data_IF_277829208953
#
_entry.id   IF_277829208953
#
_cell.length_a   1.000
_cell.length_b   1.000
_cell.length_c   1.000
_cell.angle_alpha   90.00
_cell.angle_beta   90.00
_cell.angle_gamma   90.00
#
_symmetry.space_group_name_H-M   'P 1'
#
loop_
_entity.id
_entity.type
_entity.pdbx_description
1 polymer ?
#
# COMPACT_ATOMS: atom_id res chain seq x y z
N UNK A 1 19.14 -8.49 7.82
CA UNK A 1 19.54 -7.59 6.49
C UNK A 1 18.21 -5.90 7.06
N UNK A 2 18.17 -5.61 6.57
CA UNK A 2 17.36 -4.23 6.38
C UNK A 2 16.78 -3.40 5.19
N UNK A 3 15.46 -3.42 5.00
CA UNK A 3 15.67 -2.72 3.89
C UNK A 3 15.16 -1.12 4.32
N UNK A 4 15.42 -0.06 3.68
CA UNK A 4 14.59 1.43 3.35
C UNK A 4 14.36 1.79 2.48
N UNK A 5 12.70 2.40 2.25
CA UNK A 5 12.47 3.17 0.86
C UNK A 5 12.64 4.34 1.64
N UNK A 6 13.37 5.05 1.02
CA UNK A 6 13.09 6.89 1.00
C UNK A 6 13.23 7.80 0.20
N UNK A 7 12.89 8.82 -0.08
CA UNK A 7 12.70 10.13 -0.64
C UNK A 7 14.16 10.62 -0.52
N UNK A 8 14.91 11.40 -1.83
CA UNK A 8 15.75 12.20 -1.02
C UNK A 8 15.98 13.62 -1.22
N UNK A 9 17.06 13.99 -1.20
CA UNK A 9 16.83 15.89 -1.40
C UNK A 9 16.74 16.47 -2.42
N UNK A 10 17.13 15.60 -3.97
CA UNK A 10 16.77 15.50 -4.87
C UNK A 10 15.48 15.54 -5.28
N UNK A 11 14.37 14.53 -4.33
CA UNK A 11 12.74 14.29 -4.65
C UNK A 11 13.26 13.03 -4.92
N UNK A 12 13.93 12.22 -4.94
CA UNK A 12 13.92 10.49 -6.31
C UNK A 12 13.97 9.70 -5.42
N UNK A 13 13.12 8.74 -5.10
CA UNK A 13 12.89 7.38 -4.59
C UNK A 13 14.12 6.24 -4.29
N UNK A 14 14.15 6.02 -3.36
CA UNK A 14 15.34 5.19 -3.10
C UNK A 14 14.43 3.61 -2.59
N UNK A 15 15.29 2.34 -2.41
CA UNK A 15 14.45 1.50 -1.98
C UNK A 15 16.55 0.98 -1.95
N UNK A 16 16.77 0.91 -0.88
CA UNK A 16 18.34 -0.11 -0.13
C UNK A 16 18.39 -0.82 0.83
N UNK A 17 18.89 -1.62 0.46
CA UNK A 17 19.20 -2.86 1.30
C UNK A 17 20.12 -2.83 2.24
N UNK A 18 20.76 -2.89 3.33
CA UNK A 18 21.47 -2.34 4.55
C UNK A 18 21.69 -4.53 4.87
N UNK A 19 23.21 -4.51 5.45
CA UNK A 19 24.08 -5.43 6.09
C UNK A 19 23.26 -4.83 7.38
N UNK A 20 22.61 -5.88 8.17
CA UNK A 20 21.62 -5.89 9.35
C UNK A 20 21.58 -6.67 10.73
N UNK A 21 22.72 -6.60 11.75
CA UNK A 21 23.32 -7.43 12.59
C UNK A 21 23.12 -7.01 14.04
N UNK A 22 23.06 -7.52 15.01
CA UNK A 22 22.99 -6.98 16.26
C UNK A 22 22.13 -5.90 16.84
N UNK A 23 21.06 -5.17 15.64
CA UNK A 23 20.64 -4.20 16.04
C UNK A 23 21.38 -2.90 15.36
N UNK A 24 22.16 -3.25 14.87
CA UNK A 24 22.71 -1.92 13.75
C UNK A 24 23.38 -2.44 12.44
N UNK A 25 23.35 -1.18 11.79
CA UNK A 25 23.28 -1.48 10.37
C UNK A 25 25.32 -1.92 10.71
N UNK A 26 25.99 -2.51 9.46
CA UNK A 26 26.91 -3.05 9.86
C UNK A 26 28.00 -2.95 8.76
N UNK A 27 27.26 -2.53 7.59
CA UNK A 27 28.13 -1.94 6.14
C UNK A 27 27.39 -0.97 5.48
N UNK A 28 28.22 -0.99 4.15
CA UNK A 28 27.22 -0.37 2.86
C UNK A 28 25.95 -0.62 2.14
N UNK A 29 25.53 0.09 2.38
CA UNK A 29 23.73 -0.12 1.37
C UNK A 29 24.24 -0.65 -0.22
N UNK A 30 23.60 -1.64 -0.46
CA UNK A 30 23.21 -2.03 -1.74
C UNK A 30 21.78 -1.67 -2.36
N UNK A 31 21.83 -0.90 -3.35
CA UNK A 31 20.61 -0.27 -3.85
C UNK A 31 19.75 -1.63 -5.09
N UNK A 32 18.56 -1.27 -4.64
CA UNK A 32 17.88 -2.61 -5.10
C UNK A 32 17.13 -1.61 -5.55
N UNK A 33 16.73 -0.14 -5.96
CA UNK A 33 15.61 0.29 -7.12
C UNK A 33 15.82 1.75 -7.22
N UNK A 34 15.91 2.64 -8.22
CA UNK A 34 16.27 3.65 -8.34
C UNK A 34 14.54 4.85 -9.19
N UNK A 35 14.53 5.37 -8.62
CA UNK A 35 13.02 6.43 -9.50
C UNK A 35 13.37 7.63 -9.52
N UNK A 36 13.87 8.34 -10.93
CA UNK A 36 13.86 9.35 -10.74
C UNK A 36 12.33 10.39 -10.81
N UNK A 37 12.05 11.19 -9.98
CA UNK A 37 10.94 11.30 -9.31
C UNK A 37 9.86 12.26 -10.45
N UNK A 38 9.27 12.57 -10.99
CA UNK A 38 8.63 13.60 -12.06
C UNK A 38 8.14 14.65 -11.32
N UNK A 39 7.00 14.18 -10.19
CA UNK A 39 6.77 15.56 -9.34
C UNK A 39 6.90 15.08 -7.98
N UNK A 40 7.02 15.97 -7.21
CA UNK A 40 7.01 16.07 -5.53
C UNK A 40 6.63 15.10 -4.90
N UNK A 41 5.08 14.38 -5.41
CA UNK A 41 4.02 13.59 -4.99
C UNK A 41 4.14 12.47 -5.11
N UNK A 42 3.34 11.94 -4.59
CA UNK A 42 2.56 10.08 -4.89
C UNK A 42 3.67 9.25 -5.38
N UNK A 43 4.97 9.32 -4.28
CA UNK A 43 6.18 8.43 -4.06
C UNK A 43 5.82 6.93 -3.61
N UNK A 44 4.89 6.82 -3.12
CA UNK A 44 4.64 5.18 -2.53
C UNK A 44 5.26 5.49 -0.95
N UNK A 45 6.39 4.30 -0.76
CA UNK A 45 6.73 4.56 0.23
C UNK A 45 6.93 3.10 1.31
N UNK A 46 5.58 2.31 1.20
CA UNK A 46 5.83 0.96 2.09
C UNK A 46 6.67 0.20 1.28
N UNK A 47 7.08 -0.82 1.87
CA UNK A 47 7.59 -2.00 1.31
C UNK A 47 7.61 -3.11 1.81
N UNK A 48 7.33 -4.57 1.84
CA UNK A 48 6.72 -5.69 2.71
C UNK A 48 7.61 -6.84 1.51
N UNK A 49 8.74 -7.75 2.41
CA UNK A 49 8.43 -9.32 2.22
C UNK A 49 6.94 -9.90 1.89
N UNK A 50 6.74 -10.30 0.84
CA UNK A 50 6.12 -11.50 0.53
C UNK A 50 6.20 -12.88 0.60
N UNK A 51 4.89 -13.62 1.11
CA UNK A 51 4.87 -14.76 1.17
C UNK A 51 6.13 -15.75 0.64
N UNK A 52 6.41 -15.40 -0.68
CA UNK A 52 7.50 -16.11 -1.32
C UNK A 52 8.84 -15.77 -1.15
N UNK A 53 9.20 -15.01 0.25
CA UNK A 53 10.47 -13.86 0.10
C UNK A 53 11.03 -13.31 -0.87
N UNK A 54 9.95 -12.56 -1.28
CA UNK A 54 10.98 -11.75 -2.02
C UNK A 54 10.10 -10.03 -1.48
N UNK A 55 10.89 -9.19 -2.13
CA UNK A 55 10.31 -7.73 -1.35
C UNK A 55 9.22 -7.00 -2.31
N UNK A 56 8.71 -6.42 -1.67
CA UNK A 56 7.46 -5.86 -2.96
C UNK A 56 7.36 -4.31 -2.40
N UNK A 57 7.42 -3.78 -3.64
CA UNK A 57 7.71 -2.48 -3.62
C UNK A 57 6.31 -1.97 -4.41
N UNK A 58 5.64 -0.77 -3.55
CA UNK A 58 4.34 -0.61 -4.46
C UNK A 58 4.35 1.14 -4.62
N UNK A 59 4.75 1.48 -6.03
CA UNK A 59 5.15 3.12 -6.72
C UNK A 59 3.96 3.55 -6.95
N UNK A 60 3.67 5.08 -6.31
CA UNK A 60 3.01 5.72 -6.94
C UNK A 60 3.12 5.99 -8.58
N UNK A 61 1.67 6.92 -8.94
CA UNK A 61 2.31 7.11 -10.60
C UNK A 61 2.99 8.37 -10.69
N UNK A 62 3.88 8.63 -9.89
CA UNK A 62 4.70 10.01 -9.86
C UNK A 62 4.37 11.19 -9.38
N UNK A 63 3.04 11.56 -9.52
CA UNK A 63 2.47 12.71 -8.64
C UNK A 63 2.00 13.27 -10.40
N UNK A 64 1.92 15.17 -9.97
CA UNK A 64 1.28 15.99 -11.20
C UNK A 64 -0.49 15.69 -11.15
N UNK A 65 -1.08 15.29 -10.35
CA UNK A 65 -2.24 14.95 -10.58
C UNK A 65 -2.68 14.43 -11.85
N UNK A 66 -3.99 13.53 -12.16
CA UNK A 66 -4.77 12.41 -13.00
C UNK A 66 -3.25 11.84 -13.85
N UNK A 67 -2.13 11.33 -13.34
CA UNK A 67 -0.91 10.79 -14.04
C UNK A 67 -0.65 11.30 -15.61
N UNK A 68 -0.29 12.90 -15.47
CA UNK A 68 0.16 13.37 -17.27
C UNK A 68 0.76 12.67 -17.81
N UNK A 69 1.59 11.78 -17.53
CA UNK A 69 2.52 10.97 -18.23
C UNK A 69 1.92 9.50 -18.37
N UNK A 70 0.84 9.31 -17.89
CA UNK A 70 -0.12 8.39 -18.39
C UNK A 70 1.47 6.90 -17.68
N UNK A 71 2.00 7.03 -16.77
CA UNK A 71 2.66 5.81 -16.49
C UNK A 71 2.27 4.80 -15.76
N UNK A 72 1.01 4.90 -15.07
CA UNK A 72 0.48 3.87 -14.11
C UNK A 72 -0.14 2.68 -14.86
N UNK A 73 -0.63 3.24 -17.01
CA UNK A 73 -1.00 2.17 -17.84
C UNK A 73 0.28 1.48 -18.34
N UNK A 74 1.12 2.47 -18.48
CA UNK A 74 2.58 2.64 -19.31
C UNK A 74 3.44 0.90 -18.76
N UNK A 75 3.45 -0.19 -19.28
CA UNK A 75 4.21 -1.76 -19.36
C UNK A 75 5.77 -0.95 -18.77
N UNK A 76 5.95 -0.10 -19.60
CA UNK A 76 7.63 0.27 -19.92
C UNK A 76 8.01 1.21 -18.08
N UNK A 77 6.77 1.67 -17.69
CA UNK A 77 7.08 2.56 -16.52
C UNK A 77 7.10 1.71 -15.25
N UNK A 78 7.84 1.73 -14.30
CA UNK A 78 7.97 1.52 -13.04
C UNK A 78 7.21 2.17 -11.62
N UNK A 79 6.41 3.42 -12.42
CA UNK A 79 5.22 4.04 -11.55
C UNK A 79 3.73 3.85 -11.81
N UNK A 80 3.22 3.76 -10.32
CA UNK A 80 1.94 3.25 -10.51
C UNK A 80 2.03 1.45 -10.76
N UNK A 81 2.80 1.25 -10.02
CA UNK A 81 2.72 -0.51 -9.87
C UNK A 81 3.28 -0.86 -8.65
N UNK A 82 2.58 -2.35 -8.39
CA UNK A 82 3.57 -3.18 -7.63
C UNK A 82 4.13 -3.75 -8.01
N UNK A 83 5.63 -3.56 -7.68
CA UNK A 83 6.78 -4.18 -8.23
C UNK A 83 7.23 -5.31 -7.21
N UNK A 84 8.13 -6.16 -7.88
CA UNK A 84 8.65 -7.72 -6.89
C UNK A 84 10.47 -8.05 -7.11
N UNK A 85 11.29 -7.70 -6.46
CA UNK A 85 12.33 -7.88 -6.25
C UNK A 85 13.12 -8.88 -5.48
N UNK A 86 13.97 -9.79 -5.98
CA UNK A 86 14.42 -11.10 -5.77
C UNK A 86 15.73 -10.75 -4.95
N UNK A 87 15.84 -10.40 -3.79
CA UNK A 87 16.71 -9.46 -3.12
C UNK A 87 17.94 -11.15 -3.02
N UNK A 88 17.64 -11.99 -3.28
CA UNK A 88 18.60 -13.11 -3.18
C UNK A 88 19.58 -13.00 -4.36
N UNK A 89 19.58 -12.62 -5.69
CA UNK A 89 20.24 -12.50 -6.27
C UNK A 89 21.57 -11.69 -6.36
N UNK A 90 22.48 -11.59 -7.14
CA UNK A 90 23.54 -10.50 -7.20
C UNK A 90 23.40 -9.03 -7.50
N UNK A 91 22.95 -9.16 -8.59
CA UNK A 91 22.38 -7.94 -9.13
C UNK A 91 20.32 -7.80 -9.21
N UNK A 92 19.24 -7.60 -8.19
CA UNK A 92 18.15 -7.39 -8.03
C UNK A 92 17.57 -6.49 -9.49
N UNK A 93 16.64 -6.95 -9.66
CA UNK A 93 16.12 -6.52 -10.53
C UNK A 93 14.39 -6.58 -10.30
N UNK A 94 13.84 -5.13 -10.57
CA UNK A 94 12.36 -4.65 -10.29
C UNK A 94 11.73 -5.56 -11.31
N UNK A 95 11.06 -6.57 -10.99
CA UNK A 95 9.33 -6.59 -12.05
C UNK A 95 8.74 -6.49 -11.59
N UNK A 96 7.92 -6.00 -12.95
CA UNK A 96 6.51 -5.11 -12.76
C UNK A 96 5.36 -6.60 -12.67
N UNK A 97 4.73 -6.32 -11.57
CA UNK A 97 3.85 -7.61 -11.18
C UNK A 97 2.52 -7.12 -11.65
N UNK A 98 1.88 -5.76 -11.39
CA UNK A 98 0.49 -5.43 -11.40
C UNK A 98 0.81 -3.61 -11.55
N UNK A 99 -0.31 -3.53 -12.03
CA UNK A 99 -0.02 -2.27 -13.10
C UNK A 99 -1.48 -1.54 -12.61
N UNK A 100 -1.80 0.03 -12.77
CA UNK A 100 -3.02 0.90 -12.60
C UNK A 100 -2.99 1.36 -10.86
N UNK A 101 -1.68 1.17 -10.21
CA UNK A 101 -1.80 2.05 -9.09
C UNK A 101 -1.64 3.03 -8.77
N UNK A 102 -2.62 4.48 -7.86
CA UNK A 102 -2.08 6.08 -8.13
C UNK A 102 -1.14 6.31 -7.31
N UNK A 103 -1.18 5.61 -5.82
CA UNK A 103 -0.45 6.05 -4.80
C UNK A 103 -0.56 4.68 -3.83
N UNK A 104 -0.23 4.09 -4.03
CA UNK A 104 -0.29 2.48 -2.58
C UNK A 104 0.55 2.74 -0.96
N UNK A 105 -0.65 3.33 -0.49
CA UNK A 105 -0.04 4.23 0.73
C UNK A 105 0.63 2.86 1.82
N UNK A 106 -0.64 1.82 2.28
CA UNK A 106 -0.07 0.78 2.83
C UNK A 106 -0.87 -0.34 2.53
N UNK A 107 -0.06 -1.26 2.21
CA UNK A 107 -0.37 -2.75 1.81
C UNK A 107 0.26 -4.18 2.66
N UNK A 108 -0.40 -5.20 2.52
CA UNK A 108 0.16 -6.21 3.55
C UNK A 108 -0.29 -7.58 2.62
N UNK A 109 0.48 -8.70 3.19
CA UNK A 109 0.16 -9.87 2.76
C UNK A 109 -0.51 -10.51 4.06
N UNK A 110 -2.06 -10.85 4.04
CA UNK A 110 -2.83 -11.93 4.76
C UNK A 110 -1.28 -13.24 5.07
N UNK A 111 -1.12 -13.06 6.53
CA UNK A 111 0.02 -14.24 6.75
C UNK A 111 -0.63 -15.19 6.76
N UNK A 112 -2.05 -15.87 6.82
CA UNK A 112 -2.37 -17.23 6.51
C UNK A 112 -2.66 -17.18 4.83
N UNK A 113 -3.26 -16.54 4.20
CA UNK A 113 -3.70 -16.61 2.86
C UNK A 113 -3.04 -16.14 1.87
N UNK A 114 -1.75 -15.37 2.35
CA UNK A 114 -0.93 -15.05 1.03
C UNK A 114 -1.68 -13.85 0.08
N UNK A 115 -2.87 -13.82 0.74
CA UNK A 115 -2.86 -12.52 -0.38
C UNK A 115 -3.16 -11.07 0.08
N UNK A 116 -2.89 -10.62 -0.52
CA UNK A 116 -2.22 -8.84 -1.25
C UNK A 116 -3.35 -7.87 -0.83
N UNK A 117 -3.61 -7.00 0.49
CA UNK A 117 -4.05 -6.21 0.39
C UNK A 117 -3.87 -4.84 0.51
N UNK A 118 -4.49 -4.00 -0.40
CA UNK A 118 -3.37 -2.71 -0.83
C UNK A 118 -4.48 -1.23 -0.60
N UNK A 119 -4.39 -0.25 0.41
CA UNK A 119 -5.18 0.98 0.67
C UNK A 119 -4.54 2.20 -0.80
N UNK A 120 -5.14 2.15 -1.68
CA UNK A 120 -4.89 3.23 -2.88
C UNK A 120 -5.38 4.34 -2.47
N UNK A 121 -4.41 5.41 -3.10
CA UNK A 121 -4.94 7.05 -2.18
C UNK A 121 -5.56 7.31 -4.04
N UNK A 122 -6.95 7.83 -3.78
CA UNK A 122 -7.43 8.41 -4.42
C UNK A 122 -7.01 10.05 -5.36
N UNK A 123 -7.42 10.23 -6.69
CA UNK A 123 -7.50 11.56 -6.53
C UNK A 123 -8.18 12.78 -5.78
N UNK A 124 -9.40 12.35 -5.54
CA UNK A 124 -10.41 13.91 -5.45
C UNK A 124 -11.60 13.40 -5.15
N UNK A 125 -12.38 11.84 -5.52
CA UNK A 125 -13.41 11.69 -5.61
C UNK A 125 -13.35 10.25 -4.91
N UNK A 126 -12.86 9.18 -4.81
CA UNK A 126 -12.66 7.84 -4.40
C UNK A 126 -11.47 7.35 -3.37
N UNK A 127 -11.57 6.72 -2.46
CA UNK A 127 -10.52 5.40 -2.11
C UNK A 127 -10.79 4.90 -2.21
N UNK A 128 -9.66 3.67 -2.24
CA UNK A 128 -9.76 2.36 -2.54
C UNK A 128 -9.15 1.02 -1.67
N UNK A 129 -9.61 0.36 -1.49
CA UNK A 129 -9.25 -0.92 -1.36
C UNK A 129 -9.27 -2.27 -2.19
N UNK A 130 -8.03 -2.24 -2.40
CA UNK A 130 -7.54 -3.19 -3.58
C UNK A 130 -7.12 -4.52 -2.94
N UNK A 131 -7.58 -5.75 -3.51
CA UNK A 131 -7.34 -7.00 -3.32
C UNK A 131 -6.72 -7.94 -4.70
N UNK A 132 -5.48 -8.70 -4.61
CA UNK A 132 -4.75 -9.61 -5.06
C UNK A 132 -4.80 -10.97 -4.60
N UNK A 133 -5.42 -12.01 -4.76
CA UNK A 133 -5.32 -13.32 -4.57
C UNK A 133 -3.89 -13.88 -4.34
N UNK A 134 -3.43 -14.70 -3.41
CA UNK A 134 -1.99 -15.15 -2.86
C UNK A 134 -1.39 -15.64 -4.19
N UNK A 135 -0.27 -15.22 -5.12
CA UNK A 135 0.16 -15.82 -6.52
C UNK A 135 -0.38 -15.14 -7.18
N UNK A 136 -1.07 -14.11 -7.36
CA UNK A 136 -2.17 -13.77 -8.71
C UNK A 136 -0.92 -12.25 -9.44
N UNK A 137 -0.62 -12.57 -10.44
CA UNK A 137 -0.25 -11.57 -11.46
C UNK A 137 -0.48 -10.94 -11.97
N UNK A 138 -0.49 -9.66 -12.74
CA UNK A 138 -0.83 -9.21 -14.24
C UNK A 138 -2.18 -8.25 -13.85
N UNK A 139 -2.42 -7.87 -12.40
CA UNK A 139 -3.92 -7.16 -12.18
C UNK A 139 -3.81 -5.87 -12.76
N UNK A 140 -4.21 -5.64 -12.64
CA UNK A 140 -4.62 -3.80 -13.46
C UNK A 140 -5.50 -3.19 -12.75
N UNK A 141 -5.77 -2.27 -11.79
CA UNK A 141 -6.45 -1.37 -10.85
C UNK A 141 -7.30 -0.57 -11.64
N UNK A 142 -6.64 0.33 -12.94
CA UNK A 142 -7.48 0.72 -13.63
C UNK A 142 -6.67 2.13 -13.51
N UNK A 143 -6.11 2.49 -12.52
CA UNK A 143 -5.69 4.34 -12.46
C UNK A 143 -4.45 4.35 -13.83
N UNK A 144 -4.75 5.50 -14.71
CA UNK A 144 -5.71 6.78 -14.74
C UNK A 144 -7.10 6.79 -14.98
N UNK A 145 -7.03 5.63 -15.52
CA UNK A 145 -8.63 5.74 -16.33
C UNK A 145 -9.42 5.71 -15.68
N UNK A 146 -9.41 5.25 -14.41
CA UNK A 146 -10.56 4.69 -13.19
C UNK A 146 -10.07 5.56 -11.95
N UNK A 147 -10.99 5.76 -10.89
CA UNK A 147 -10.89 6.14 -9.81
C UNK A 147 -11.98 5.79 -9.11
N UNK A 148 -11.75 4.47 -8.50
CA UNK A 148 -12.31 3.41 -7.67
C UNK A 148 -13.15 2.53 -9.05
N UNK A 149 -14.43 2.25 -8.79
CA UNK A 149 -15.17 2.05 -9.48
C UNK A 149 -15.60 3.08 -10.80
N UNK A 150 -15.26 3.87 -10.90
CA UNK A 150 -15.43 5.54 -11.36
C UNK A 150 -14.64 5.58 -12.85
N UNK A 151 -15.52 6.32 -13.70
CA UNK A 151 -14.46 6.64 -14.78
C UNK A 151 -14.15 8.19 -14.56
N UNK A 152 -12.53 8.11 -14.79
CA UNK A 152 -11.71 9.50 -14.31
C UNK A 152 -11.31 9.94 -15.49
N UNK A 153 -11.22 11.25 -15.61
CA UNK A 153 -11.16 12.13 -16.69
C UNK A 153 -11.85 11.08 -18.26
N UNK A 154 -12.93 10.79 -18.31
CA UNK A 154 -14.12 10.14 -19.07
C UNK A 154 -12.82 9.05 -20.07
N UNK A 155 -12.17 8.60 -19.31
CA UNK A 155 -11.65 7.22 -19.24
C UNK A 155 -12.53 6.29 -19.36
N UNK A 156 -12.34 5.22 -20.16
CA UNK A 156 -12.63 3.69 -20.19
C UNK A 156 -11.85 2.69 -19.36
N UNK A 157 -12.66 1.92 -18.41
CA UNK A 157 -12.23 0.67 -17.79
C UNK A 157 -10.33 0.37 -18.75
N UNK A 158 -9.34 -0.31 -18.69
CA UNK A 158 -8.52 -0.89 -19.08
C UNK A 158 -8.99 -2.36 -19.55
N UNK A 159 -8.48 -3.07 -20.86
CA UNK A 159 -8.14 -4.38 -20.63
C UNK A 159 -8.19 -5.28 -19.56
N UNK A 160 -8.86 -6.03 -18.93
CA UNK A 160 -8.15 -6.87 -17.86
C UNK A 160 -8.90 -6.22 -16.26
N UNK A 161 -9.18 -4.84 -16.06
CA UNK A 161 -9.60 -4.22 -15.41
C UNK A 161 -10.14 -4.96 -13.89
N UNK A 162 -9.16 -4.65 -12.76
CA UNK A 162 -10.04 -5.64 -11.61
C UNK A 162 -10.05 -4.28 -10.59
N UNK A 163 -11.63 -4.32 -10.19
CA UNK A 163 -12.43 -3.50 -9.36
C UNK A 163 -11.66 -3.73 -7.71
N UNK A 164 -11.91 -2.28 -7.04
CA UNK A 164 -11.69 -2.78 -6.10
C UNK A 164 -12.58 -3.15 -5.02
N UNK A 165 -12.15 -4.05 -3.92
CA UNK A 165 -13.04 -4.67 -3.85
C UNK A 165 -13.76 -4.16 -2.70
N UNK A 166 -13.75 -2.69 -1.97
CA UNK A 166 -13.89 -1.56 -1.65
C UNK A 166 -13.35 -0.78 -1.92
N UNK A 167 -14.94 0.41 -1.85
CA UNK A 167 -14.36 2.11 -1.87
C UNK A 167 -15.12 2.83 -1.76
N UNK A 168 -14.84 4.45 -1.55
CA UNK A 168 -15.55 4.73 -0.16
C UNK A 168 -15.20 6.37 -1.02
N UNK A 169 -16.00 7.18 -0.57
CA UNK A 169 -16.40 8.59 -1.43
C UNK A 169 -15.56 9.47 -0.27
N UNK A 170 -15.25 10.67 -0.73
CA UNK A 170 -14.76 12.24 -0.31
C UNK A 170 -15.69 12.95 0.57
N UNK A 171 -16.77 12.16 1.17
CA UNK A 171 -17.66 12.41 2.04
C UNK A 171 -17.39 13.25 3.64
N UNK A 172 -17.60 14.65 3.91
CA UNK A 172 -17.23 15.01 5.20
C UNK A 172 -15.67 15.20 5.14
N UNK A 173 -15.44 14.80 5.88
CA UNK A 173 -13.47 14.86 5.99
C UNK A 173 -12.78 14.25 5.52
N UNK A 174 -13.07 13.13 4.53
CA UNK A 174 -12.58 11.62 4.30
C UNK A 174 -11.55 12.39 3.61
N UNK A 175 -10.03 12.11 2.96
CA UNK A 175 -9.23 12.50 2.55
C UNK A 175 -8.54 11.47 1.40
N UNK A 176 -7.87 10.52 2.29
CA UNK A 176 -6.90 9.72 1.76
C UNK A 176 -6.36 8.56 2.76
N UNK A 177 -6.74 7.15 2.23
CA UNK A 177 -6.70 6.00 2.65
C UNK A 177 -5.50 5.57 3.37
N UNK A 178 -5.19 5.04 4.47
CA UNK A 178 -4.21 4.36 5.03
C UNK A 178 -3.75 3.30 4.57
N UNK A 179 -5.22 2.45 4.21
CA UNK A 179 -5.10 0.92 4.17
C UNK A 179 -4.96 0.21 5.49
N UNK A 180 -4.41 -0.94 5.57
CA UNK A 180 -3.97 -1.58 6.85
C UNK A 180 -3.45 -2.99 6.65
N UNK A 181 -4.15 -4.19 7.50
CA UNK A 181 -3.86 -5.75 7.99
C UNK A 181 -5.06 -6.27 7.94
N UNK A 182 -4.86 -7.32 7.40
CA UNK A 182 -6.24 -8.43 8.17
C UNK A 182 -6.02 -9.00 9.32
N UNK A 183 -6.78 -8.69 10.51
CA UNK A 183 -6.37 -9.65 11.96
C UNK A 183 -6.09 -10.74 11.73
N UNK A 184 -5.13 -11.52 12.34
CA UNK A 184 -4.99 -12.98 12.67
C UNK A 184 -4.52 -12.95 14.03
N UNK A 185 -4.72 -12.33 15.01
CA UNK A 185 -4.72 -12.11 16.62
C UNK A 185 -5.18 -12.78 17.23
N UNK A 186 -5.54 -13.15 18.43
CA UNK A 186 -6.41 -13.72 19.39
C UNK A 186 -7.17 -12.93 20.35
N UNK A 187 -6.71 -12.21 20.72
CA UNK A 187 -7.51 -10.73 21.29
C UNK A 187 -8.61 -10.43 21.14
N UNK A 188 -8.58 -10.49 19.59
CA UNK A 188 -9.83 -9.35 19.37
C UNK A 188 -11.33 -11.15 18.87
N UNK A 189 -11.77 -11.81 19.82
CA UNK A 189 -12.58 -13.08 19.49
C UNK A 189 -13.67 -12.59 18.38
N UNK A 190 -12.96 -13.33 17.14
CA UNK A 190 -14.36 -13.49 15.95
C UNK A 190 -13.78 -12.82 15.07
N UNK A 191 -12.73 -12.04 15.27
CA UNK A 191 -12.17 -10.97 14.42
C UNK A 191 -11.03 -11.59 13.09
N UNK A 192 -10.84 -12.94 13.49
CA UNK A 192 -10.16 -13.50 12.53
C UNK A 192 -10.10 -12.98 10.77
N UNK A 193 -9.38 -13.12 9.63
CA UNK A 193 -10.07 -12.84 7.96
C UNK A 193 -10.37 -11.59 8.53
N UNK A 194 -10.62 -10.13 9.57
CA UNK A 194 -11.48 -9.01 8.87
C UNK A 194 -10.13 -8.07 8.47
N UNK A 195 -10.03 -7.23 7.39
CA UNK A 195 -9.07 -6.72 7.09
C UNK A 195 -9.65 -4.90 7.80
N UNK A 196 -8.66 -4.50 8.74
CA UNK A 196 -8.86 -3.74 9.41
C UNK A 196 -7.92 -2.40 8.46
N UNK A 197 -8.87 -1.39 8.60
CA UNK A 197 -7.72 -0.31 7.48
C UNK A 197 -8.49 1.39 7.71
N UNK A 198 -8.26 2.02 7.62
CA UNK A 198 -8.07 4.01 7.86
C UNK A 198 -9.10 4.69 6.60
N UNK A 199 -9.51 6.31 6.93
CA UNK A 199 -8.66 6.73 6.42
C UNK A 199 -7.83 8.02 6.82
N UNK A 200 -6.78 8.91 6.55
CA UNK A 200 -6.10 9.37 7.47
C UNK A 200 -6.34 10.82 8.32
N UNK A 201 -7.53 11.75 7.19
CA UNK A 201 -8.18 12.94 7.85
C UNK A 201 -9.14 12.43 9.32
N UNK A 202 -9.97 11.76 8.69
CA UNK A 202 -11.05 11.10 9.52
C UNK A 202 -10.34 10.44 10.82
N UNK A 203 -9.58 9.56 10.55
CA UNK A 203 -8.70 8.89 11.41
C UNK A 203 -9.20 7.60 12.10
N UNK A 204 -10.97 7.04 11.57
CA UNK A 204 -11.56 6.29 12.19
C UNK A 204 -11.12 4.77 11.73
N UNK A 205 -10.83 4.23 12.47
CA UNK A 205 -10.63 2.02 12.22
C UNK A 205 -11.74 1.55 11.79
N UNK A 206 -11.75 1.45 10.66
CA UNK A 206 -12.94 0.51 9.49
C UNK A 206 -12.67 -0.69 9.83
N UNK A 207 -13.33 -1.66 9.65
CA UNK A 207 -13.69 -3.11 9.60
C UNK A 207 -14.13 -4.01 7.90
N UNK A 208 -13.62 -4.46 7.18
CA UNK A 208 -13.79 -4.77 6.49
C UNK A 208 -13.81 -6.48 6.23
N UNK A 209 -14.89 -7.40 5.91
CA UNK A 209 -15.18 -8.54 5.63
C UNK A 209 -16.23 -8.71 4.83
N UNK A 210 -16.02 -10.00 4.39
CA UNK A 210 -17.20 -10.46 3.39
C UNK A 210 -17.93 -9.54 2.75
N UNK A 211 -17.65 -8.40 1.50
CA UNK A 211 -18.09 -7.99 0.80
C UNK A 211 -18.94 -6.30 1.29
N UNK A 212 -18.25 -6.27 3.04
CA UNK A 212 -19.14 -5.28 3.95
C UNK A 212 -18.20 -4.58 4.56
N UNK A 213 -18.04 -3.34 4.49
CA UNK A 213 -16.97 -2.59 5.67
C UNK A 213 -17.93 -1.79 7.14
N UNK A 214 -17.55 -1.95 8.21
CA UNK A 214 -18.16 -1.33 9.27
C UNK A 214 -17.07 -0.12 10.12
N UNK A 215 -17.73 0.95 10.62
CA UNK A 215 -16.85 1.30 11.49
C UNK A 215 -16.63 0.74 13.11
N UNK A 216 -15.72 0.61 13.60
CA UNK A 216 -15.27 -0.28 14.65
C UNK A 216 -15.92 0.53 15.90
N UNK A 217 -16.12 1.83 15.84
CA UNK A 217 -15.90 2.87 17.12
C UNK A 217 -14.20 3.48 17.49
N UNK A 218 -13.21 2.69 17.04
CA UNK A 218 -12.25 3.42 17.57
C UNK A 218 -11.75 4.32 16.75
N UNK A 219 -11.13 4.96 16.63
CA UNK A 219 -10.69 6.37 16.05
C UNK A 219 -8.94 7.23 16.86
N UNK A 220 -8.35 7.82 15.77
CA UNK A 220 -6.90 8.15 16.79
C UNK A 220 -7.14 9.42 15.47
N UNK A 221 -6.51 10.81 15.80
CA UNK A 221 -6.10 11.97 14.81
C UNK A 221 -4.85 11.46 14.20
N UNK A 222 -4.69 11.89 12.83
CA UNK A 222 -3.54 11.99 12.01
C UNK A 222 -3.60 10.30 11.32
N UNK A 223 -4.14 9.09 11.32
CA UNK A 223 -3.61 7.77 11.61
C UNK A 223 -3.37 7.91 10.10
N UNK A 224 -1.76 7.58 10.01
CA UNK A 224 -0.77 7.66 9.12
C UNK A 224 -0.23 5.98 8.37
N UNK A 225 -0.71 5.10 9.98
CA UNK A 225 -0.35 3.26 9.24
C UNK A 225 -0.55 2.70 10.16
N UNK A 226 -0.56 1.21 9.72
CA UNK A 226 -0.94 -0.01 10.83
C UNK A 226 0.48 -0.44 11.26
N UNK A 227 0.51 -1.53 12.45
CA UNK A 227 1.76 -2.83 12.41
C UNK A 227 0.88 -3.79 12.98
N UNK A 228 1.57 -4.86 12.32
CA UNK A 228 1.26 -5.59 13.09
C UNK A 228 2.54 -6.82 13.67
N UNK A 229 2.36 -7.58 14.91
CA UNK A 229 3.11 -8.15 16.21
C UNK A 229 3.37 -9.66 15.10
N UNK A 230 4.61 -9.92 16.00
CA UNK A 230 4.55 -11.55 15.81
C UNK A 230 3.26 -12.33 15.71
N UNK A 231 2.52 -12.39 16.94
CA UNK A 231 1.25 -13.07 17.18
C UNK A 231 0.13 -12.56 16.72
N UNK A 232 0.12 -11.43 15.56
CA UNK A 232 -0.89 -10.65 14.38
C UNK A 232 -1.87 -10.11 14.91
N UNK A 233 -1.40 -9.37 16.51
CA UNK A 233 -2.30 -8.20 16.73
C UNK A 233 -1.51 -6.71 16.49
N UNK A 234 -3.06 -6.14 15.78
CA UNK A 234 -2.80 -5.25 15.00
C UNK A 234 -2.75 -4.05 16.14
N UNK A 235 -1.77 -2.90 15.27
CA UNK A 235 -1.96 -1.48 15.86
C UNK A 235 -1.42 -0.24 14.93
N UNK A 236 -1.82 1.08 15.28
CA UNK A 236 -2.17 1.85 14.45
C UNK A 236 -1.33 3.05 15.33
N UNK A 237 -0.67 3.74 14.09
CA UNK A 237 0.43 4.99 14.48
C UNK A 237 -0.25 6.34 13.85
N UNK A 238 0.04 7.27 14.37
CA UNK A 238 -0.59 8.85 14.48
C UNK A 238 0.85 9.41 14.10
N UNK A 239 0.63 10.30 13.15
CA UNK A 239 1.46 11.50 13.11
C UNK A 239 1.47 12.80 14.11
N UNK A 240 0.37 12.42 15.31
CA UNK A 240 0.35 13.18 16.34
C UNK A 240 1.14 12.85 17.56
N UNK A 241 1.71 11.58 17.56
CA UNK A 241 2.57 10.67 18.23
C UNK A 241 1.49 9.31 18.55
N UNK A 242 2.23 8.75 18.83
CA UNK A 242 2.02 7.28 19.20
C UNK A 242 1.78 6.05 18.57
N UNK A 243 1.99 4.59 19.24
CA UNK A 243 1.60 3.68 18.92
C UNK A 243 0.51 2.91 19.63
N UNK A 244 -0.58 2.70 18.77
CA UNK A 244 -1.67 2.26 19.85
C UNK A 244 -2.27 0.34 19.77
N UNK A 245 -1.83 -0.30 20.47
CA UNK A 245 -2.96 -1.96 20.24
C UNK A 245 -4.62 -1.55 20.05
N UNK A 246 -5.06 -2.25 19.40
CA UNK A 246 -6.11 -2.63 18.98
C UNK A 246 -6.41 -3.79 19.57
N UNK A 247 -6.92 -3.24 21.25
CA UNK A 247 -7.64 -4.38 22.10
C UNK A 247 -9.64 -4.54 21.87
N UNK A 248 -9.99 -5.11 22.49
CA UNK A 248 -11.35 -5.68 22.97
C UNK A 248 -11.52 -4.27 24.28
N UNK A 249 -12.65 -3.87 23.75
CA UNK A 249 -13.72 -3.48 24.53
C UNK A 249 -13.58 -3.19 25.93
#
# INVERSE_FOLDING_TARGET
>A
TMVIDYTDKAGDTHVDEYPFRGGAVTGSPRRLLFLDQPYANHNGGNVVFGPDGALYVGTGDGGGGGDPGGRAQNPGSQFGKMLRIDTGTATPAAEILNTGLRNPWRYSFDRVTGDLWIGDVGQGAWEEIDFAPAGSRGQNWGWNRREGKHAYNGGSPPAGNVDPVYEFGHQGSVCAVTGGYVYRGARLGGWAGTYLFADFCVGKVMAYKNGSARDTGLATSQLASFGEDRAGEVYVLSLDGGVFRIDPA
#
